data_IF_655230538103
#
_entry.id   IF_655230538103
#
_cell.length_a   1.000
_cell.length_b   1.000
_cell.length_c   1.000
_cell.angle_alpha   90.00
_cell.angle_beta   90.00
_cell.angle_gamma   90.00
#
_symmetry.space_group_name_H-M   'P 1'
#
loop_
_entity.id
_entity.type
_entity.pdbx_description
1 polymer ?
#
# COMPACT_ATOMS: atom_id res chain seq x y z
N UNK A 1 -16.59 -17.93 -13.39
CA UNK A 1 -15.68 -16.83 -13.77
C UNK A 1 -14.15 -17.03 -12.78
N UNK A 2 -13.13 -16.72 -13.69
CA UNK A 2 -11.98 -17.23 -13.13
C UNK A 2 -11.63 -15.87 -12.50
N UNK A 3 -11.49 -16.39 -10.72
CA UNK A 3 -11.01 -15.43 -10.19
C UNK A 3 -9.96 -14.43 -10.05
N UNK A 4 -10.19 -12.67 -10.10
CA UNK A 4 -8.93 -11.92 -10.33
C UNK A 4 -8.19 -12.05 -9.50
N UNK A 5 -8.97 -11.80 -8.39
CA UNK A 5 -7.82 -11.80 -6.87
C UNK A 5 -8.15 -13.53 -6.16
N UNK A 6 -6.25 -13.87 -6.08
CA UNK A 6 -6.24 -14.70 -5.16
C UNK A 6 -5.94 -14.93 -4.03
N UNK A 7 -6.79 -14.64 -3.15
CA UNK A 7 -6.22 -14.90 -1.28
C UNK A 7 -5.63 -16.15 -0.93
N UNK A 8 -4.52 -15.58 -0.10
CA UNK A 8 -4.04 -16.51 0.78
C UNK A 8 -4.02 -15.93 2.34
N UNK A 9 -4.10 -17.01 3.64
CA UNK A 9 -3.67 -16.50 4.58
C UNK A 9 -2.69 -17.46 5.34
N UNK A 10 -1.86 -16.78 5.86
CA UNK A 10 -0.47 -17.46 6.30
C UNK A 10 -0.96 -17.76 7.48
N UNK A 11 -0.05 -18.42 7.83
CA UNK A 11 -0.20 -19.46 9.70
C UNK A 11 -0.22 -18.03 10.77
N UNK A 12 1.19 -16.90 10.11
CA UNK A 12 0.72 -15.74 11.13
C UNK A 12 -0.49 -14.33 10.90
N UNK A 13 -1.27 -15.00 10.30
CA UNK A 13 -2.81 -14.10 10.06
C UNK A 13 -2.04 -13.10 8.57
N UNK A 14 -1.33 -12.82 8.17
CA UNK A 14 -1.04 -12.65 7.01
C UNK A 14 -1.98 -13.00 5.81
N UNK A 15 -2.71 -11.80 5.20
CA UNK A 15 -3.25 -12.02 3.89
C UNK A 15 -2.17 -11.45 2.78
N UNK A 16 -2.39 -12.25 1.74
CA UNK A 16 -1.81 -11.93 0.64
C UNK A 16 -2.93 -11.93 -0.61
N UNK A 17 -2.80 -11.03 -1.59
CA UNK A 17 -4.01 -10.92 -2.50
C UNK A 17 -3.00 -10.67 -3.73
N UNK A 18 -3.04 -11.37 -4.92
CA UNK A 18 -2.67 -11.93 -5.96
C UNK A 18 -3.21 -11.76 -6.96
N UNK A 19 -3.28 -10.53 -7.41
CA UNK A 19 -3.90 -9.81 -8.62
C UNK A 19 -3.02 -11.03 -9.94
N UNK A 20 -4.45 -11.90 -10.30
CA UNK A 20 -4.29 -12.70 -11.96
C UNK A 20 -4.94 -11.89 -12.70
N UNK A 21 -4.91 -11.09 -13.79
CA UNK A 21 -5.39 -10.68 -14.80
C UNK A 21 -4.76 -10.77 -16.00
N UNK A 22 -4.52 -11.46 -16.86
CA UNK A 22 -3.42 -12.15 -17.91
C UNK A 22 -4.36 -11.06 -18.73
N UNK A 23 -5.67 -11.64 -19.43
CA UNK A 23 -6.02 -10.68 -20.29
C UNK A 23 -6.23 -9.49 -20.69
N UNK A 24 -5.71 -8.52 -19.34
CA UNK A 24 -5.55 -7.14 -19.84
C UNK A 24 -4.44 -6.46 -19.30
N UNK A 25 -3.30 -7.84 -18.76
CA UNK A 25 -2.03 -7.23 -18.29
C UNK A 25 -2.05 -7.23 -17.01
N UNK A 26 -2.94 -7.06 -15.96
CA UNK A 26 -3.18 -6.56 -14.48
C UNK A 26 -3.34 -5.17 -14.86
N UNK A 27 -4.42 -4.48 -15.82
CA UNK A 27 -4.62 -3.25 -16.09
C UNK A 27 -5.72 -3.43 -14.98
N UNK A 28 -5.91 -2.62 -13.97
CA UNK A 28 -6.74 -2.75 -12.93
C UNK A 28 -8.12 -2.28 -13.32
N UNK A 29 -9.33 -3.33 -13.63
CA UNK A 29 -10.45 -3.17 -13.85
C UNK A 29 -11.59 -3.20 -12.39
N UNK A 30 -12.49 -2.55 -12.88
CA UNK A 30 -13.23 -1.81 -11.66
C UNK A 30 -14.08 -3.48 -10.43
N UNK A 31 -13.77 -4.61 -11.55
CA UNK A 31 -14.47 -5.67 -10.47
C UNK A 31 -12.88 -6.05 -9.97
N UNK A 32 -11.76 -5.86 -10.74
CA UNK A 32 -10.28 -5.98 -9.68
C UNK A 32 -10.57 -4.95 -8.64
N UNK A 33 -10.58 -4.14 -8.39
CA UNK A 33 -10.80 -2.78 -7.62
C UNK A 33 -11.55 -3.32 -6.31
N UNK A 34 -12.94 -3.71 -6.74
CA UNK A 34 -14.08 -4.10 -5.93
C UNK A 34 -13.54 -5.35 -5.26
N UNK A 35 -13.08 -6.79 -6.26
CA UNK A 35 -12.32 -7.82 -5.36
C UNK A 35 -11.63 -7.28 -4.25
N UNK A 36 -10.62 -6.52 -4.63
CA UNK A 36 -9.70 -6.06 -3.71
C UNK A 36 -10.11 -5.59 -2.34
N UNK A 37 -10.87 -4.78 -2.48
CA UNK A 37 -12.02 -3.87 -1.54
C UNK A 37 -12.48 -4.96 -0.78
N UNK A 38 -13.04 -5.38 -1.33
CA UNK A 38 -13.85 -6.64 -0.48
C UNK A 38 -13.00 -7.58 0.51
N UNK A 39 -11.98 -8.22 0.07
CA UNK A 39 -11.12 -9.02 0.42
C UNK A 39 -10.41 -8.21 1.93
N UNK A 40 -10.00 -7.32 1.42
CA UNK A 40 -9.04 -6.31 2.11
C UNK A 40 -10.03 -6.44 3.59
N UNK A 41 -11.53 -5.55 3.10
CA UNK A 41 -12.24 -5.47 4.07
C UNK A 41 -13.06 -6.85 4.92
N UNK A 42 -13.28 -7.25 3.99
CA UNK A 42 -13.93 -9.08 5.02
C UNK A 42 -12.79 -9.73 5.68
N UNK A 43 -11.27 -9.79 5.23
CA UNK A 43 -10.12 -9.92 6.32
C UNK A 43 -9.93 -9.23 7.12
N UNK A 44 -10.20 -7.50 7.32
CA UNK A 44 -9.62 -6.91 8.52
C UNK A 44 -11.31 -7.46 9.10
N UNK A 45 -12.00 -7.07 8.73
CA UNK A 45 -13.21 -7.21 9.93
C UNK A 45 -12.71 -8.98 10.66
N UNK A 46 -12.58 -9.79 9.64
CA UNK A 46 -12.37 -10.88 10.57
C UNK A 46 -11.27 -10.98 11.24
N UNK A 47 -10.43 -9.89 11.76
CA UNK A 47 -9.04 -9.91 12.84
C UNK A 47 -7.77 -9.49 11.74
N UNK A 48 -7.64 -9.72 10.92
CA UNK A 48 -6.12 -9.20 9.87
C UNK A 48 -6.19 -8.29 9.98
N UNK A 49 -4.03 -8.11 9.88
CA UNK A 49 -4.04 -6.33 9.84
C UNK A 49 -2.58 -5.91 9.27
N UNK A 50 -2.28 -7.26 8.20
CA UNK A 50 -1.06 -7.52 7.97
C UNK A 50 -1.29 -7.93 6.28
N UNK A 51 -1.28 -6.90 5.61
CA UNK A 51 -2.03 -7.52 3.79
C UNK A 51 -0.66 -7.42 3.41
N UNK A 52 -0.12 -7.95 2.19
CA UNK A 52 0.75 -8.02 0.87
C UNK A 52 -0.90 -7.85 -0.10
N UNK A 53 0.47 -7.23 -1.15
CA UNK A 53 -1.02 -7.06 -2.29
C UNK A 53 0.48 -7.37 -3.34
N UNK A 54 0.52 -8.29 -4.00
CA UNK A 54 0.72 -8.97 -5.13
C UNK A 54 0.22 -9.35 -6.75
N UNK A 55 0.99 -9.82 -7.62
CA UNK A 55 1.15 -9.92 -9.07
C UNK A 55 1.37 -11.44 -9.14
N UNK A 56 0.30 -12.09 -10.13
CA UNK A 56 0.87 -13.59 -10.76
C UNK A 56 2.07 -13.21 -12.09
N UNK A 57 2.05 -11.93 -12.39
CA UNK A 57 2.39 -11.74 -13.56
C UNK A 57 3.45 -11.11 -13.71
N UNK A 58 4.87 -11.46 -14.27
CA UNK A 58 6.39 -11.30 -14.19
C UNK A 58 6.66 -9.88 -14.50
N UNK A 59 5.87 -9.38 -15.23
CA UNK A 59 6.46 -7.98 -16.23
C UNK A 59 5.64 -6.26 -15.72
N UNK A 60 4.30 -7.22 -15.45
CA UNK A 60 3.07 -6.14 -14.69
C UNK A 60 2.58 -6.49 -13.52
N UNK A 61 2.54 -5.52 -12.72
CA UNK A 61 2.29 -5.56 -11.28
C UNK A 61 0.91 -5.37 -11.17
N UNK A 62 0.57 -3.71 -10.92
CA UNK A 62 -0.96 -2.81 -11.19
C UNK A 62 -0.41 -2.16 -12.21
N UNK A 63 -1.36 -2.28 -13.34
CA UNK A 63 -1.03 -1.43 -14.55
C UNK A 63 -2.20 -0.06 -14.00
N UNK A 64 -1.95 0.38 -15.14
CA UNK A 64 -3.16 1.90 -14.77
C UNK A 64 -4.50 1.13 -14.66
N UNK A 65 -5.85 2.09 -13.94
CA UNK A 65 -6.68 1.65 -14.66
C UNK A 65 -7.38 1.32 -16.00
N UNK A 66 -8.31 0.40 -16.21
CA UNK A 66 -8.75 -0.26 -17.28
C UNK A 66 -9.70 0.73 -18.10
N UNK A 67 -9.00 1.74 -19.15
CA UNK A 67 -9.50 2.73 -19.54
C UNK A 67 -11.05 2.69 -19.93
N UNK A 68 -11.32 1.34 -20.45
CA UNK A 68 -12.59 0.70 -21.27
C UNK A 68 -13.86 0.83 -19.96
N UNK A 69 -13.07 0.47 -18.80
CA UNK A 69 -14.17 0.96 -17.43
C UNK A 69 -14.70 2.59 -17.31
N UNK A 70 -13.87 3.10 -17.88
CA UNK A 70 -13.30 4.42 -17.99
C UNK A 70 -14.41 4.99 -18.33
N UNK A 71 -14.36 4.50 -19.89
CA UNK A 71 -14.80 4.94 -21.01
C UNK A 71 -16.57 4.53 -20.87
N UNK A 72 -16.94 3.24 -20.41
CA UNK A 72 -17.91 2.76 -20.35
C UNK A 72 -19.07 3.52 -19.25
N UNK A 73 -18.60 4.19 -18.51
CA UNK A 73 -19.40 4.95 -17.99
C UNK A 73 -19.82 6.34 -18.93
N UNK A 74 -18.83 7.01 -19.01
CA UNK A 74 -18.84 8.33 -19.90
C UNK A 74 -19.89 7.90 -20.97
N UNK A 75 -19.83 6.84 -21.33
CA UNK A 75 -20.55 6.62 -22.92
C UNK A 75 -22.03 5.81 -22.13
N UNK A 76 -22.77 5.70 -21.08
CA UNK A 76 -23.80 5.16 -20.54
C UNK A 76 -23.82 3.43 -20.69
N UNK A 77 -22.99 3.18 -20.98
CA UNK A 77 -22.68 1.38 -21.06
C UNK A 77 -22.78 1.07 -19.72
N UNK A 78 -23.09 -0.65 -19.32
CA UNK A 78 -22.72 -1.30 -18.38
C UNK A 78 -21.59 -1.43 -18.09
N UNK A 79 -21.17 -1.30 -16.71
CA UNK A 79 -19.70 -1.71 -16.12
C UNK A 79 -20.01 -3.18 -15.38
N UNK A 80 -18.80 -3.93 -15.28
CA UNK A 80 -18.62 -5.37 -14.65
C UNK A 80 -19.30 -4.90 -13.17
N UNK A 81 -18.87 -3.89 -12.28
CA UNK A 81 -18.62 -2.97 -10.86
C UNK A 81 -18.55 -1.50 -10.89
N UNK A 82 -18.90 -1.26 -9.93
CA UNK A 82 -19.20 0.01 -9.58
C UNK A 82 -17.99 0.97 -9.44
N UNK A 83 -18.17 2.15 -10.40
CA UNK A 83 -16.65 2.78 -9.78
C UNK A 83 -15.69 3.23 -8.99
N UNK A 84 -17.14 3.58 -7.99
CA UNK A 84 -17.19 3.74 -6.32
C UNK A 84 -16.18 3.05 -5.94
N UNK A 85 -16.21 1.93 -6.18
CA UNK A 85 -15.19 0.62 -5.80
C UNK A 85 -13.35 1.37 -5.65
N UNK A 86 -12.73 1.68 -6.68
CA UNK A 86 -11.58 2.55 -6.01
C UNK A 86 -11.28 3.35 -5.08
N UNK A 87 -12.64 3.99 -5.19
CA UNK A 87 -12.20 5.12 -3.66
C UNK A 87 -12.69 4.15 -2.49
N UNK A 88 -13.28 2.93 -2.20
CA UNK A 88 -13.39 2.19 -1.37
C UNK A 88 -12.12 1.55 -0.93
N UNK A 89 -11.60 0.81 -2.21
CA UNK A 89 -10.06 0.23 -2.13
C UNK A 89 -9.40 1.36 -1.23
N UNK A 90 -8.94 2.15 -2.26
CA UNK A 90 -8.04 3.43 -1.57
C UNK A 90 -8.31 3.62 0.17
N UNK A 91 -9.87 3.33 0.66
CA UNK A 91 -9.76 4.41 1.64
C UNK A 91 -9.19 2.76 2.48
N UNK A 92 -9.66 1.34 2.05
CA UNK A 92 -9.09 0.16 3.01
C UNK A 92 -7.61 0.36 2.74
N UNK A 93 -6.93 0.43 2.36
CA UNK A 93 -5.73 0.96 2.09
C UNK A 93 -5.07 1.76 2.94
N UNK A 94 -5.72 2.53 3.27
CA UNK A 94 -5.34 3.62 4.16
C UNK A 94 -5.59 3.62 5.23
N UNK A 95 -6.65 2.23 5.91
CA UNK A 95 -7.27 2.59 7.36
C UNK A 95 -6.41 1.98 8.51
N UNK A 96 -6.77 2.69 9.77
CA UNK A 96 -5.74 2.51 10.50
C UNK A 96 -5.21 1.14 11.22
N UNK A 97 -6.13 0.49 11.00
CA UNK A 97 -6.65 -1.23 11.39
C UNK A 97 -5.48 -1.89 10.74
N UNK A 98 -4.96 -1.36 9.58
CA UNK A 98 -4.40 -2.46 8.62
C UNK A 98 -2.96 -1.99 8.48
N UNK A 99 -1.48 -2.84 8.06
CA UNK A 99 -0.71 -2.59 7.53
C UNK A 99 -0.30 -2.89 6.20
N UNK A 100 -0.15 -1.97 5.11
CA UNK A 100 -0.23 -2.86 3.68
C UNK A 100 1.17 -2.33 2.71
N UNK A 101 1.69 -4.16 2.35
CA UNK A 101 2.77 -4.14 1.66
C UNK A 101 2.48 -4.44 0.19
N UNK A 102 2.81 -3.46 -0.33
CA UNK A 102 3.11 -3.89 -1.93
C UNK A 102 4.29 -4.62 -2.13
N UNK A 103 4.04 -5.76 -2.89
CA UNK A 103 5.20 -6.44 -3.34
C UNK A 103 5.74 -6.73 -5.05
N UNK A 104 6.22 -5.85 -5.38
CA UNK A 104 6.13 -5.21 -7.02
C UNK A 104 7.20 -6.22 -7.70
N UNK A 105 6.71 -7.26 -8.62
CA UNK A 105 7.90 -7.73 -9.21
C UNK A 105 7.36 -7.20 -10.92
N UNK A 106 6.83 -5.91 -11.21
CA UNK A 106 6.79 -5.88 -12.31
C UNK A 106 6.37 -4.15 -12.68
N UNK A 107 5.85 -3.75 -13.75
CA UNK A 107 5.49 -2.67 -14.42
C UNK A 107 4.57 -1.77 -13.22
N UNK A 108 4.32 -0.98 -12.57
CA UNK A 108 3.52 0.00 -11.72
C UNK A 108 3.01 0.92 -12.33
N UNK A 109 2.30 1.65 -13.12
CA UNK A 109 1.49 2.68 -13.33
C UNK A 109 0.54 3.20 -13.50
N UNK A 110 0.33 4.83 -13.55
CA UNK A 110 -1.47 5.72 -13.38
C UNK A 110 -2.00 4.51 -12.12
N UNK A 111 -3.32 4.25 -11.96
CA UNK A 111 -4.20 3.84 -10.90
C UNK A 111 -3.39 2.68 -10.15
N UNK A 112 -2.53 1.65 -10.78
CA UNK A 112 -1.64 0.83 -10.22
C UNK A 112 -0.72 1.15 -9.38
N UNK A 113 -0.61 2.62 -9.91
CA UNK A 113 1.12 3.07 -8.98
C UNK A 113 0.19 3.87 -7.85
N UNK A 114 -0.54 4.30 -8.20
CA UNK A 114 -1.55 5.09 -6.79
C UNK A 114 -1.62 4.24 -5.85
N UNK A 115 -1.77 2.17 -5.81
CA UNK A 115 -2.26 1.87 -5.11
C UNK A 115 -1.02 2.08 -4.68
N UNK A 116 0.21 1.54 -5.32
CA UNK A 116 1.17 1.19 -4.53
C UNK A 116 1.83 2.47 -3.58
N UNK A 117 1.72 3.76 -3.73
CA UNK A 117 1.77 4.92 -3.11
C UNK A 117 1.06 5.24 -1.93
N UNK A 118 -0.40 4.14 -2.20
CA UNK A 118 -1.26 4.76 -0.49
C UNK A 118 -0.56 3.02 0.25
N UNK A 119 -0.05 2.14 -0.36
CA UNK A 119 0.37 1.36 0.80
C UNK A 119 1.57 1.90 1.85
N UNK A 120 1.39 0.80 2.85
CA UNK A 120 2.49 1.02 3.81
C UNK A 120 4.06 1.16 3.60
N UNK A 121 4.20 0.21 2.87
CA UNK A 121 5.48 -0.33 2.70
C UNK A 121 5.40 -0.96 1.32
N UNK A 122 6.48 -0.45 0.36
CA UNK A 122 6.80 -0.96 -1.08
C UNK A 122 8.41 -1.58 -1.08
N UNK A 123 8.02 -2.93 -1.52
CA UNK A 123 9.06 -3.66 -2.00
C UNK A 123 9.69 -4.12 -3.64
N UNK A 124 10.28 -3.32 -4.20
CA UNK A 124 10.37 -3.21 -5.52
C UNK A 124 11.63 -4.21 -6.05
N UNK A 125 11.03 -4.65 -7.20
CA UNK A 125 12.27 -5.36 -8.09
C UNK A 125 12.94 -4.49 -8.89
N UNK A 126 14.44 -5.24 -8.67
CA UNK A 126 15.14 -4.57 -10.05
C UNK A 126 14.75 -4.57 -11.16
N UNK A 127 15.26 -3.61 -12.22
CA UNK A 127 14.35 -3.42 -13.36
C UNK A 127 12.84 -2.97 -13.45
N UNK A 128 12.09 -3.04 -12.30
CA UNK A 128 10.52 -2.67 -11.95
C UNK A 128 10.65 -0.78 -12.62
N UNK A 129 9.46 -0.69 -13.18
CA UNK A 129 9.19 0.88 -13.69
C UNK A 129 7.86 1.55 -12.82
N UNK A 130 8.36 2.79 -12.55
CA UNK A 130 7.10 2.91 -11.92
C UNK A 130 6.72 4.52 -12.77
N UNK A 131 5.50 4.79 -13.24
CA UNK A 131 4.93 5.92 -14.01
C UNK A 131 3.54 6.83 -13.75
N UNK A 132 3.30 7.71 -13.87
CA UNK A 132 1.92 8.74 -14.05
C UNK A 132 1.70 9.20 -15.19
N UNK A 133 1.26 8.14 -16.13
CA UNK A 133 0.96 9.09 -17.51
C UNK A 133 -0.02 9.33 -18.15
N UNK A 134 -1.07 9.80 -16.78
CA UNK A 134 -2.39 10.66 -16.98
C UNK A 134 -2.32 11.74 -18.06
N UNK A 135 -1.18 12.60 -17.86
CA UNK A 135 -1.18 13.57 -18.68
C UNK A 135 -0.90 13.55 -20.43
N UNK A 136 -0.40 12.07 -21.03
CA UNK A 136 -0.18 11.47 -22.16
C UNK A 136 -1.60 11.71 -22.41
N UNK A 137 -3.14 11.12 -21.66
CA UNK A 137 -4.41 11.03 -22.18
C UNK A 137 -5.23 12.48 -21.91
N UNK A 138 -4.76 13.22 -21.83
CA UNK A 138 -5.43 14.61 -21.28
C UNK A 138 -5.87 14.49 -20.01
N UNK A 139 -5.72 13.38 -19.14
CA UNK A 139 -6.08 13.25 -17.78
C UNK A 139 -5.37 13.73 -16.46
N UNK A 140 -5.98 13.53 -15.66
CA UNK A 140 -5.05 13.85 -13.91
C UNK A 140 -5.11 12.99 -13.21
N UNK A 141 -3.98 12.39 -12.74
CA UNK A 141 -4.43 11.49 -11.64
C UNK A 141 -5.53 11.56 -10.34
N UNK A 142 -6.13 10.26 -10.13
CA UNK A 142 -7.65 10.78 -9.43
C UNK A 142 -7.41 10.39 -8.22
N UNK A 143 -6.56 9.09 -7.87
CA UNK A 143 -6.54 8.18 -6.61
C UNK A 143 -5.50 8.51 -5.77
N UNK A 144 -4.81 10.22 -5.95
CA UNK A 144 -3.71 10.41 -5.07
C UNK A 144 -2.62 10.29 -5.73
N UNK A 145 -2.31 9.67 -6.77
CA UNK A 145 -0.93 9.83 -8.07
C UNK A 145 0.01 11.34 -7.23
N UNK A 146 -0.79 12.48 -7.43
CA UNK A 146 -0.05 13.15 -7.33
C UNK A 146 0.30 13.78 -5.98
N UNK A 147 -0.75 13.41 -4.87
CA UNK A 147 -0.56 14.27 -3.90
C UNK A 147 0.34 13.26 -3.01
N UNK A 148 0.02 11.99 -2.98
CA UNK A 148 0.74 10.83 -2.13
C UNK A 148 2.85 10.85 -2.89
N UNK A 149 2.31 10.41 -4.42
CA UNK A 149 4.27 10.76 -4.72
C UNK A 149 5.27 12.04 -4.25
N UNK A 150 3.75 13.26 -4.09
CA UNK A 150 4.89 14.60 -3.76
C UNK A 150 5.08 14.81 -2.60
N UNK A 151 4.46 13.91 -1.63
CA UNK A 151 4.59 13.73 -0.14
C UNK A 151 5.99 12.72 0.14
N UNK A 152 5.94 11.31 -0.62
CA UNK A 152 7.49 10.83 -0.86
C UNK A 152 8.21 11.02 -1.66
N UNK A 153 8.62 11.74 -2.53
CA UNK A 153 9.69 12.27 -3.67
C UNK A 153 10.00 13.34 -3.52
N UNK A 154 9.11 14.49 -2.82
CA UNK A 154 9.02 15.99 -2.63
C UNK A 154 8.38 16.14 -3.99
N UNK A 155 8.25 17.58 -4.39
CA UNK A 155 7.47 18.61 -5.07
C UNK A 155 8.27 18.57 -6.62
N UNK A 156 9.56 18.34 -6.46
CA UNK A 156 10.33 18.39 -7.74
C UNK A 156 10.78 17.35 -8.37
N UNK A 157 10.64 16.13 -7.64
CA UNK A 157 10.75 15.02 -9.21
C UNK A 157 9.24 14.65 -8.87
N UNK A 158 8.00 14.69 -8.04
CA UNK A 158 6.55 14.70 -8.33
C UNK A 158 6.93 15.45 -9.61
N UNK A 159 6.75 16.50 -9.95
CA UNK A 159 6.41 17.17 -10.89
C UNK A 159 6.95 16.42 -12.34
N UNK A 160 8.58 16.18 -12.61
CA UNK A 160 8.99 15.12 -13.66
C UNK A 160 7.79 13.84 -13.94
N UNK A 161 7.45 13.47 -13.10
CA UNK A 161 6.65 12.62 -12.68
C UNK A 161 5.37 12.48 -13.61
N UNK A 162 4.82 13.37 -13.09
CA UNK A 162 3.42 13.38 -12.94
C UNK A 162 3.22 14.43 -14.50
N UNK A 163 4.20 15.44 -14.62
CA UNK A 163 3.94 16.57 -15.84
C UNK A 163 4.40 15.76 -16.73
N UNK A 164 5.63 15.48 -16.80
CA UNK A 164 6.22 14.51 -18.14
C UNK A 164 5.59 12.87 -18.49
N UNK A 165 4.95 12.82 -17.23
CA UNK A 165 4.86 11.45 -18.08
C UNK A 165 5.86 10.11 -17.88
N UNK A 166 7.24 10.60 -17.00
CA UNK A 166 8.10 9.78 -16.99
C UNK A 166 8.42 8.59 -16.61
N UNK A 167 8.92 7.86 -17.25
CA UNK A 167 9.37 6.27 -16.00
C UNK A 167 10.37 6.72 -15.11
N UNK A 168 10.23 6.33 -13.66
CA UNK A 168 11.35 6.19 -13.33
C UNK A 168 11.69 4.37 -12.36
N UNK A 169 12.69 4.31 -12.82
CA UNK A 169 13.57 3.19 -12.37
C UNK A 169 13.32 2.97 -10.81
N UNK A 170 13.18 1.56 -10.43
CA UNK A 170 13.05 0.97 -8.96
C UNK A 170 14.08 1.77 -8.16
N UNK A 171 15.33 1.55 -8.55
CA UNK A 171 16.66 2.49 -8.30
C UNK A 171 16.54 3.85 -7.90
N UNK A 172 16.09 4.59 -9.06
CA UNK A 172 16.00 5.72 -8.71
C UNK A 172 14.79 6.16 -7.59
N UNK A 173 13.48 5.54 -7.27
CA UNK A 173 12.88 5.47 -6.44
C UNK A 173 13.52 4.94 -5.30
N UNK A 174 14.11 3.81 -5.14
CA UNK A 174 14.64 3.66 -4.05
C UNK A 174 15.57 4.96 -3.11
N UNK A 175 16.45 5.60 -3.92
CA UNK A 175 17.31 6.78 -4.15
C UNK A 175 16.30 8.18 -3.17
N UNK A 176 15.29 8.04 -3.99
CA UNK A 176 14.22 9.35 -3.65
C UNK A 176 13.19 8.85 -2.64
N UNK A 177 13.74 7.45 -1.79
CA UNK A 177 12.94 6.88 -0.48
C UNK A 177 11.43 6.72 -1.00
N UNK A 178 11.06 6.70 -2.16
CA UNK A 178 9.77 6.04 -2.32
C UNK A 178 9.52 4.87 -2.19
N UNK A 179 10.46 3.62 -2.16
CA UNK A 179 10.24 2.47 -1.81
C UNK A 179 11.25 2.01 -0.57
N UNK A 180 10.77 1.03 0.26
CA UNK A 180 11.45 0.48 1.39
C UNK A 180 12.78 -0.16 1.13
N UNK A 181 12.43 -1.29 -0.18
CA UNK A 181 13.23 -2.49 -0.43
C UNK A 181 13.51 -2.73 -1.72
N UNK A 182 14.99 -2.82 -2.34
CA UNK A 182 15.08 -3.05 -3.73
C UNK A 182 15.44 -4.10 -3.55
N UNK A 183 14.89 -5.39 -4.45
CA UNK A 183 15.56 -6.96 -4.49
C UNK A 183 15.58 -7.09 -5.91
N UNK A 184 16.15 -8.58 -5.82
CA UNK A 184 16.44 -9.23 -7.09
C UNK A 184 15.32 -9.50 -7.88
N UNK A 185 15.35 -9.82 -8.96
CA UNK A 185 13.91 -10.40 -9.60
C UNK A 185 13.75 -11.59 -9.49
N UNK A 186 12.38 -11.81 -8.98
CA UNK A 186 11.65 -13.34 -8.94
C UNK A 186 11.55 -13.21 -6.62
N UNK A 187 12.20 -12.21 -6.13
CA UNK A 187 12.13 -11.69 -4.86
C UNK A 187 11.40 -11.25 -3.69
N UNK A 188 10.46 -10.13 -4.86
CA UNK A 188 9.77 -9.18 -4.23
C UNK A 188 9.01 -9.96 -3.17
N UNK A 189 7.83 -10.80 -3.40
CA UNK A 189 7.11 -11.57 -2.77
C UNK A 189 7.32 -12.37 -1.48
N UNK A 190 8.90 -12.65 -1.30
CA UNK A 190 9.05 -13.95 -0.05
C UNK A 190 9.96 -12.38 0.49
N UNK A 191 10.42 -11.16 0.25
CA UNK A 191 10.69 -9.90 1.29
C UNK A 191 9.64 -9.57 1.69
N UNK A 192 8.75 -9.44 1.11
CA UNK A 192 7.55 -9.15 1.57
C UNK A 192 6.50 -9.82 2.38
N UNK A 193 7.07 -11.20 2.67
CA UNK A 193 6.69 -12.17 3.61
C UNK A 193 7.04 -12.03 4.41
N UNK A 194 8.90 -11.99 4.49
CA UNK A 194 10.10 -11.40 5.13
C UNK A 194 9.65 -10.15 6.36
N UNK A 195 8.95 -9.22 5.33
CA UNK A 195 9.06 -7.98 6.11
C UNK A 195 7.60 -8.20 6.91
N UNK A 196 6.74 -8.71 6.86
CA UNK A 196 4.95 -9.26 7.33
C UNK A 196 5.60 -10.02 8.73
N UNK A 197 6.17 -11.00 8.30
CA UNK A 197 6.47 -12.03 9.33
C UNK A 197 7.52 -11.14 10.30
N UNK A 198 8.66 -10.27 10.39
CA UNK A 198 8.66 -8.91 11.03
C UNK A 198 7.71 -8.28 12.26
N UNK A 199 6.80 -7.66 11.46
CA UNK A 199 5.54 -6.68 11.55
C UNK A 199 4.66 -7.69 12.46
N UNK A 200 4.33 -9.10 12.27
CA UNK A 200 3.32 -9.88 12.75
C UNK A 200 3.69 -10.17 14.27
N UNK A 201 5.16 -9.99 14.34
CA UNK A 201 5.79 -10.38 15.60
C UNK A 201 5.59 -8.99 16.82
N UNK A 202 5.19 -7.72 16.18
CA UNK A 202 4.81 -6.84 16.83
C UNK A 202 3.49 -6.77 17.36
N UNK A 203 3.57 -5.85 18.46
CA UNK A 203 2.22 -5.96 19.29
C UNK A 203 0.90 -4.92 18.23
N UNK A 204 -0.11 -5.53 17.81
CA UNK A 204 -1.09 -5.11 16.87
C UNK A 204 -1.42 -3.93 17.09
N UNK A 205 -1.62 -3.09 18.88
CA UNK A 205 -2.03 -2.33 19.13
C UNK A 205 -1.10 -1.08 18.53
N UNK A 206 -0.06 -1.61 19.15
CA UNK A 206 0.90 -0.26 18.84
C UNK A 206 1.13 0.22 17.03
N UNK A 207 1.12 -1.26 16.31
CA UNK A 207 1.59 -0.84 15.30
C UNK A 207 0.40 0.06 14.50
N UNK A 208 -1.28 0.12 15.10
CA UNK A 208 -2.27 0.41 14.90
C UNK A 208 -1.97 2.10 15.55
N UNK A 209 -1.70 2.06 16.41
CA UNK A 209 -1.79 3.30 16.93
C UNK A 209 -0.47 4.35 15.94
N UNK A 210 0.63 4.07 16.11
CA UNK A 210 1.83 4.43 15.44
C UNK A 210 1.59 4.51 13.66
N UNK A 211 0.74 3.84 13.14
CA UNK A 211 0.24 3.72 11.88
C UNK A 211 -0.85 5.66 11.90
N UNK A 212 -1.77 5.69 12.53
CA UNK A 212 -2.70 7.20 13.03
C UNK A 212 -1.44 8.07 13.26
N UNK A 213 -0.51 7.75 13.98
CA UNK A 213 -0.06 9.26 14.28
C UNK A 213 1.31 9.45 13.44
N UNK A 214 1.60 8.68 12.28
CA UNK A 214 2.59 8.47 11.14
C UNK A 214 1.69 9.66 10.17
N UNK A 215 0.60 8.98 10.01
CA UNK A 215 -0.91 9.60 8.74
C UNK A 215 -0.93 11.11 9.54
N UNK A 216 -1.37 11.20 10.93
CA UNK A 216 -1.70 12.51 10.99
C UNK A 216 -0.37 13.68 11.33
N UNK A 217 0.65 12.80 11.34
CA UNK A 217 2.14 13.65 11.28
C UNK A 217 1.73 14.15 9.95
N UNK A 218 1.95 14.08 8.82
CA UNK A 218 1.59 13.94 7.55
C UNK A 218 0.20 15.30 7.20
N UNK A 219 -0.36 15.16 7.73
CA UNK A 219 -2.00 15.55 7.58
C UNK A 219 -2.55 17.04 8.50
N UNK A 220 -1.90 17.26 9.70
CA UNK A 220 -2.02 17.95 10.66
C UNK A 220 -0.89 18.75 10.79
N UNK A 221 -1.08 20.23 11.22
CA UNK A 221 0.10 21.25 11.87
C UNK A 221 0.33 20.27 12.77
N UNK A 222 2.09 20.72 12.95
CA UNK A 222 2.91 19.99 14.05
C UNK A 222 2.72 20.22 14.97
N UNK A 223 1.61 21.45 15.87
CA UNK A 223 1.43 21.04 16.66
C UNK A 223 -0.03 20.16 17.19
N UNK A 224 -0.61 20.42 16.61
CA UNK A 224 -1.15 19.28 16.60
C UNK A 224 -1.46 17.63 16.53
N UNK A 225 -0.75 17.72 15.50
CA UNK A 225 -0.21 16.11 15.74
C UNK A 225 0.94 15.80 16.63
N UNK A 226 1.71 16.30 17.17
CA UNK A 226 2.17 15.95 18.47
C UNK A 226 1.16 15.78 20.08
N UNK A 227 0.19 16.86 19.70
CA UNK A 227 -1.26 16.44 20.61
C UNK A 227 -1.24 14.97 20.36
N UNK A 228 -1.90 14.74 19.37
CA UNK A 228 -2.92 13.23 18.81
C UNK A 228 -1.61 12.38 19.08
N UNK A 229 -0.58 12.60 18.95
CA UNK A 229 0.65 11.53 19.29
C UNK A 229 1.06 11.55 21.05
N UNK A 230 1.00 12.52 21.53
CA UNK A 230 0.58 12.36 23.23
C UNK A 230 -0.53 11.73 23.51
N UNK A 231 -1.63 12.01 23.07
CA UNK A 231 -3.01 11.20 23.51
C UNK A 231 -3.28 9.79 23.23
N UNK A 232 -3.08 9.73 21.73
CA UNK A 232 -2.46 8.63 21.71
C UNK A 232 -1.58 7.39 22.16
N UNK A 233 -0.47 8.19 22.58
CA UNK A 233 0.38 7.55 23.53
C UNK A 233 -0.32 7.40 25.14
N UNK A 234 -0.59 8.03 25.37
CA UNK A 234 -1.60 7.98 26.73
C UNK A 234 -2.37 6.80 26.58
N UNK A 235 -2.89 6.60 25.54
CA UNK A 235 -4.22 5.81 25.82
C UNK A 235 -3.81 4.29 25.48
N UNK A 236 -2.34 3.74 25.34
CA UNK A 236 -1.62 2.90 24.90
C UNK A 236 -0.73 2.67 26.04
N UNK A 237 -0.51 3.29 26.61
CA UNK A 237 0.98 3.46 27.84
C UNK A 237 0.55 2.28 29.57
N UNK A 238 -1.08 2.68 29.89
CA UNK A 238 -1.43 1.93 30.77
C UNK A 238 -1.82 0.69 30.85
N UNK A 239 -1.73 -0.02 29.49
CA UNK A 239 -2.11 -1.78 29.38
C UNK A 239 -1.14 -2.24 29.79
N UNK A 240 -1.91 -3.66 30.40
CA UNK A 240 -1.32 -4.56 30.79
C UNK A 240 0.15 -5.51 30.01
N UNK A 241 -0.29 -4.86 28.83
CA UNK A 241 0.85 -5.67 27.88
C UNK A 241 2.01 -4.49 27.51
N UNK A 242 1.58 -3.39 27.81
CA UNK A 242 3.01 -2.43 27.45
C UNK A 242 3.70 -2.07 29.22
N UNK A 243 2.75 -2.34 30.72
CA UNK A 243 3.74 -2.22 31.63
C UNK A 243 4.19 -3.74 31.38
N UNK A 244 4.15 -4.58 31.13
CA UNK A 244 4.90 -6.06 31.55
C UNK A 244 6.05 -5.90 30.77
N UNK A 245 5.34 -5.48 29.39
CA UNK A 245 6.92 -5.01 28.21
C UNK A 245 7.89 -4.27 28.48
N UNK A 246 7.56 -2.92 29.35
CA UNK A 246 8.45 -1.98 29.59
C UNK A 246 9.12 -2.68 31.07
N UNK A 247 8.69 -3.77 32.04
CA UNK A 247 9.50 -4.38 32.99
C UNK A 247 10.47 -5.50 31.99
N UNK A 248 10.02 -6.11 31.77
CA UNK A 248 11.31 -7.24 31.14
C UNK A 248 12.17 -6.53 30.71
N UNK A 249 12.06 -5.18 29.77
CA UNK A 249 13.20 -4.55 29.04
C UNK A 249 13.69 -3.81 30.60
N UNK A 250 13.09 -3.06 31.44
CA UNK A 250 14.11 -2.62 32.62
C UNK A 250 15.13 -3.60 33.32
N UNK A 251 14.27 -5.10 33.58
CA UNK A 251 14.94 -5.82 34.27
C UNK A 251 16.35 -6.23 33.17
N UNK A 252 15.98 -6.46 32.00
CA UNK A 252 17.40 -7.05 31.26
C UNK A 252 18.11 -6.18 31.56
N UNK A 253 17.91 -4.78 31.53
CA UNK A 253 19.10 -4.04 31.62
C UNK A 253 20.00 -3.17 32.74
N UNK A 254 19.32 -3.96 33.65
CA UNK A 254 19.68 -3.82 35.10
C UNK A 254 20.98 -5.18 35.41
N UNK A 255 20.62 -6.14 34.51
CA UNK A 255 21.54 -7.51 34.94
C UNK A 255 23.13 -7.25 33.73
N UNK A 256 23.14 -6.09 32.88
CA UNK A 256 23.91 -5.92 32.14
C UNK A 256 24.69 -4.98 32.75
N UNK A 257 24.64 -4.46 33.91
CA UNK A 257 25.60 -3.32 34.87
C UNK A 257 26.55 -4.33 35.94
#
# INVERSE_FOLDING_TARGET
>A
MKKIINKEILQNGVVILTMNNPEVNNNVTWEAAEDLFLEIKSSRESGSNIFILASALSDHWYEHAWLEDILAIYEGRETSAPGVSWFYLMRELTHPDIISIASINGRASGGGAEIAWACDFRVAEEGVRFCQPEVDLNLTTGLGGTSRVARLIGPTKAAELVFLGNEFSAEEMLDLKAINRLVKKGDSLKSSKDLADELSKKPKDALILLKKILNDSLELPLTEALRSEQDLFQSIVNSDGAIKKMRDVQDLSLIHI
#
